data_IF_192117521644
#
_entry.id   IF_192117521644
#
_cell.length_a   1.000
_cell.length_b   1.000
_cell.length_c   1.000
_cell.angle_alpha   90.00
_cell.angle_beta   90.00
_cell.angle_gamma   90.00
#
_symmetry.space_group_name_H-M   'P 1'
#
loop_
_entity.id
_entity.type
_entity.pdbx_description
1 polymer ?
#
# COMPACT_ATOMS: atom_id res chain seq x y z
N UNK A 1 6.69 -11.45 5.32
CA UNK A 1 6.46 -11.93 6.64
C UNK A 1 5.66 -10.81 7.22
N UNK A 2 4.22 -11.41 7.49
CA UNK A 2 3.14 -10.92 8.45
C UNK A 2 3.42 -10.68 9.50
N UNK A 3 3.84 -11.44 10.54
CA UNK A 3 3.57 -11.72 11.68
C UNK A 3 2.04 -12.26 12.38
N UNK A 4 1.56 -12.55 11.38
CA UNK A 4 -0.05 -12.83 11.55
C UNK A 4 -0.05 -14.04 12.50
N UNK A 5 -1.02 -14.05 13.23
CA UNK A 5 -1.37 -15.06 14.24
C UNK A 5 -2.75 -15.42 14.29
N UNK A 6 -3.42 -16.36 14.45
CA UNK A 6 -5.31 -16.59 14.22
C UNK A 6 -5.93 -15.42 15.21
N UNK A 7 -5.30 -14.82 16.29
CA UNK A 7 -6.14 -13.65 16.50
C UNK A 7 -6.08 -12.25 16.48
N UNK A 8 -4.85 -11.93 15.54
CA UNK A 8 -4.58 -10.82 15.21
C UNK A 8 -4.92 -10.62 13.55
N UNK A 9 -5.83 -11.46 13.01
CA UNK A 9 -6.31 -11.28 11.03
C UNK A 9 -6.88 -10.42 11.28
N UNK A 10 -7.83 -9.97 11.64
CA UNK A 10 -8.43 -8.75 11.72
C UNK A 10 -8.15 -7.59 11.87
N UNK A 11 -6.97 -7.53 12.37
CA UNK A 11 -5.99 -6.07 12.33
C UNK A 11 -5.19 -5.63 10.72
N UNK A 12 -5.32 -6.67 9.89
CA UNK A 12 -4.16 -6.83 8.73
C UNK A 12 -5.55 -6.35 7.87
N UNK A 13 -6.82 -6.26 7.81
CA UNK A 13 -7.73 -5.94 6.77
C UNK A 13 -7.14 -4.33 5.91
N UNK A 14 -7.48 -4.46 4.71
CA UNK A 14 -7.03 -3.37 4.04
C UNK A 14 -8.52 -3.48 3.02
N UNK A 15 -9.20 -1.75 3.67
CA UNK A 15 -10.50 -1.60 2.52
C UNK A 15 -10.33 -1.83 1.47
N UNK A 16 -11.28 -1.83 0.51
CA UNK A 16 -10.99 -2.60 -0.94
C UNK A 16 -10.25 -3.65 -1.26
N UNK A 17 -9.68 -4.38 -0.22
CA UNK A 17 -8.81 -5.52 -0.74
C UNK A 17 -9.27 -6.75 -0.23
N UNK A 18 -9.36 -8.30 -0.55
CA UNK A 18 -9.18 -8.82 -0.17
C UNK A 18 -7.96 -9.37 0.18
N UNK A 19 -8.24 -10.15 1.39
CA UNK A 19 -6.54 -10.79 2.27
C UNK A 19 -6.83 -12.34 1.74
N UNK A 20 -5.76 -12.69 1.64
CA UNK A 20 -5.94 -14.11 1.27
C UNK A 20 -4.55 -14.57 2.32
N UNK A 21 -4.59 -15.49 3.68
CA UNK A 21 -3.25 -14.96 4.51
C UNK A 21 -3.08 -16.83 4.87
N UNK A 22 -1.75 -16.97 5.35
CA UNK A 22 -1.73 -18.43 5.94
C UNK A 22 -0.46 -17.79 6.97
N UNK A 23 -0.98 -17.33 8.24
CA UNK A 23 -0.40 -17.25 9.65
C UNK A 23 0.96 -18.61 9.91
N UNK A 24 1.52 -18.28 10.21
CA UNK A 24 2.33 -19.04 10.69
C UNK A 24 2.35 -19.20 12.42
N UNK A 25 1.87 -21.12 12.59
CA UNK A 25 1.49 -21.67 13.67
C UNK A 25 2.64 -22.23 14.22
N UNK A 26 3.49 -22.09 15.60
CA UNK A 26 4.05 -23.24 16.65
C UNK A 26 5.34 -22.31 16.67
N UNK A 27 5.69 -20.73 16.07
CA UNK A 27 6.38 -20.27 16.58
C UNK A 27 6.31 -18.57 16.05
N UNK A 28 6.73 -18.01 17.13
CA UNK A 28 6.80 -16.18 16.45
C UNK A 28 7.36 -16.11 15.15
N UNK A 29 6.66 -15.13 14.50
CA UNK A 29 6.78 -14.73 13.66
C UNK A 29 6.64 -14.93 11.92
N UNK A 30 6.76 -14.91 10.67
CA UNK A 30 6.23 -15.41 9.93
C UNK A 30 5.17 -15.15 9.05
N UNK A 31 4.70 -16.05 8.30
CA UNK A 31 3.39 -15.98 7.80
C UNK A 31 3.31 -15.27 6.36
N UNK A 32 2.46 -15.38 5.80
CA UNK A 32 2.34 -14.45 4.23
C UNK A 32 1.47 -14.42 4.50
N UNK A 33 1.06 -13.21 3.27
CA UNK A 33 -0.36 -12.50 2.69
C UNK A 33 -0.25 -11.96 1.50
N UNK A 34 -1.33 -12.27 0.58
CA UNK A 34 -1.65 -11.76 -0.62
C UNK A 34 -3.30 -11.13 -0.38
N UNK A 35 -2.67 -9.47 -0.79
CA UNK A 35 -4.28 -8.83 -1.10
C UNK A 35 -4.41 -8.61 -2.18
N UNK A 36 -5.43 -9.19 -2.77
CA UNK A 36 -6.24 -8.98 -3.67
C UNK A 36 -7.63 -8.16 -4.05
N UNK A 37 -6.79 -7.04 -4.89
CA UNK A 37 -8.48 -6.15 -5.40
C UNK A 37 -9.67 -6.68 -5.51
N UNK A 38 -10.49 -5.97 -4.99
CA UNK A 38 -11.79 -6.58 -5.13
C UNK A 38 -12.80 -6.78 -5.75
N UNK A 39 -12.20 -6.08 -6.89
CA UNK A 39 -12.73 -6.06 -8.76
C UNK A 39 -12.09 -7.56 -9.23
N UNK A 40 -11.06 -8.17 -8.66
CA UNK A 40 -10.11 -9.03 -9.29
C UNK A 40 -11.05 -10.53 -9.04
N UNK A 41 -11.39 -11.57 -9.81
CA UNK A 41 -11.81 -12.79 -9.41
C UNK A 41 -10.47 -13.36 -9.13
N UNK A 42 -10.56 -14.37 -7.95
CA UNK A 42 -9.08 -15.34 -7.69
C UNK A 42 -9.58 -16.57 -6.98
N UNK A 43 -8.99 -17.82 -6.73
CA UNK A 43 -9.13 -18.46 -6.73
C UNK A 43 -7.66 -19.18 -5.02
N UNK A 44 -7.80 -19.62 -3.97
CA UNK A 44 -6.86 -19.77 -3.30
C UNK A 44 -6.30 -21.60 -3.89
N UNK A 45 -5.04 -21.31 -3.84
CA UNK A 45 -4.59 -22.91 -4.65
C UNK A 45 -4.16 -23.90 -3.05
N UNK A 46 -5.38 -24.03 -2.69
CA UNK A 46 -4.49 -24.94 -1.32
C UNK A 46 -4.76 -26.53 -2.01
N UNK A 47 -4.40 -26.33 -3.42
CA UNK A 47 -4.12 -28.18 -3.88
C UNK A 47 -2.56 -28.25 -4.10
N UNK A 48 -1.95 -27.03 -3.76
CA UNK A 48 -0.61 -27.20 -3.79
C UNK A 48 0.12 -26.97 -1.72
N UNK A 49 -0.85 -27.57 -1.54
CA UNK A 49 -0.42 -27.73 0.43
C UNK A 49 0.50 -29.21 0.38
N UNK A 50 0.61 -29.62 -0.38
CA UNK A 50 1.29 -31.03 -0.33
C UNK A 50 3.21 -30.45 -0.15
N UNK A 51 3.54 -29.14 -0.97
CA UNK A 51 4.73 -28.75 -1.24
C UNK A 51 4.91 -27.87 0.05
N UNK A 52 4.14 -28.04 1.26
CA UNK A 52 4.68 -27.16 2.38
C UNK A 52 5.43 -27.87 3.08
N UNK A 53 6.39 -26.98 3.76
CA UNK A 53 7.65 -27.48 4.22
C UNK A 53 8.14 -26.40 5.54
N UNK A 54 8.92 -27.04 6.36
CA UNK A 54 9.57 -25.95 7.79
C UNK A 54 10.38 -24.96 6.93
N UNK A 55 11.10 -25.09 6.02
CA UNK A 55 11.80 -24.81 4.94
C UNK A 55 11.72 -23.03 4.02
N UNK A 56 10.17 -22.91 4.19
CA UNK A 56 9.70 -21.97 3.49
C UNK A 56 8.02 -22.26 3.59
N UNK A 57 7.83 -20.61 3.37
CA UNK A 57 6.27 -20.44 3.62
C UNK A 57 5.76 -19.89 2.14
N UNK A 58 4.87 -20.64 1.97
CA UNK A 58 3.80 -19.46 0.54
C UNK A 58 2.47 -19.87 0.39
N UNK A 59 2.63 -19.27 -0.38
CA UNK A 59 0.62 -18.89 -0.39
C UNK A 59 0.35 -18.41 -2.11
N UNK A 60 -0.12 -19.54 -2.92
CA UNK A 60 -0.43 -19.30 -3.91
C UNK A 60 -1.82 -18.91 -4.45
N UNK A 61 -2.02 -17.72 -5.14
CA UNK A 61 -3.49 -17.42 -5.42
C UNK A 61 -3.33 -17.18 -7.17
N UNK A 62 -4.54 -18.22 -7.03
CA UNK A 62 -4.92 -17.90 -9.27
C UNK A 62 -5.48 -16.59 -9.16
N UNK A 63 -5.13 -15.78 -10.27
CA UNK A 63 -6.15 -14.36 -10.82
C UNK A 63 -6.82 -14.82 -12.21
N UNK A 64 -7.99 -14.62 -12.08
CA UNK A 64 -9.03 -14.80 -13.06
C UNK A 64 -9.04 -13.38 -14.32
N UNK A 65 -7.89 -12.77 -15.13
CA UNK A 65 -7.94 -11.80 -15.64
C UNK A 65 -9.01 -12.39 -17.07
N UNK A 66 -10.12 -11.96 -17.09
CA UNK A 66 -11.00 -11.87 -18.77
C UNK A 66 -10.51 -13.73 -18.62
N UNK A 67 -9.94 -13.99 -19.91
CA UNK A 67 -9.90 -15.42 -20.62
C UNK A 67 -8.13 -16.21 -20.07
N UNK A 68 -7.69 -15.01 -18.94
CA UNK A 68 -6.09 -15.37 -18.99
C UNK A 68 -6.25 -15.36 -17.78
N UNK A 69 -5.26 -16.62 -17.17
CA UNK A 69 -4.97 -17.16 -15.69
C UNK A 69 -3.89 -16.70 -14.85
N UNK A 70 -3.97 -15.84 -14.43
CA UNK A 70 -2.37 -15.65 -13.61
C UNK A 70 -1.40 -16.27 -12.42
N UNK A 71 -0.73 -16.65 -11.94
CA UNK A 71 -0.37 -17.41 -10.57
C UNK A 71 0.44 -16.59 -9.82
N UNK A 72 -0.20 -16.05 -8.76
CA UNK A 72 0.96 -15.03 -8.11
C UNK A 72 0.79 -15.71 -6.67
N UNK A 73 2.38 -16.12 -6.11
CA UNK A 73 3.00 -17.16 -5.06
C UNK A 73 3.30 -16.24 -4.21
N UNK A 74 3.33 -15.85 -2.79
CA UNK A 74 4.10 -15.00 -2.26
C UNK A 74 4.53 -15.75 -1.16
N UNK A 75 5.84 -15.68 -1.21
CA UNK A 75 7.08 -16.72 -0.59
C UNK A 75 7.78 -15.44 0.70
N UNK A 76 8.15 -16.90 1.70
CA UNK A 76 8.60 -16.24 2.61
C UNK A 76 10.04 -17.49 3.59
N UNK A 77 11.17 -17.44 3.09
CA UNK A 77 12.21 -18.02 3.79
C UNK A 77 12.73 -17.92 5.19
N UNK A 78 12.79 -18.66 5.68
CA UNK A 78 13.35 -18.51 7.30
C UNK A 78 14.76 -18.51 7.34
N UNK A 79 15.37 -17.39 8.00
CA UNK A 79 17.04 -16.81 7.78
C UNK A 79 17.63 -18.23 8.18
N UNK A 80 17.36 -19.17 8.48
CA UNK A 80 18.28 -20.28 9.30
C UNK A 80 17.90 -21.51 8.77
N UNK A 81 17.05 -21.68 7.97
CA UNK A 81 16.38 -22.80 7.26
C UNK A 81 17.81 -23.43 6.50
N UNK A 82 17.51 -24.88 6.19
CA UNK A 82 18.19 -25.63 5.29
C UNK A 82 18.28 -25.11 3.67
N UNK A 83 19.30 -24.04 3.22
CA UNK A 83 19.25 -24.01 1.75
C UNK A 83 19.17 -25.11 0.53
N UNK A 84 20.11 -26.06 0.69
CA UNK A 84 19.88 -26.95 -0.17
C UNK A 84 18.02 -27.35 0.04
N UNK A 85 17.35 -27.78 0.96
CA UNK A 85 16.44 -28.59 0.97
C UNK A 85 15.23 -27.21 0.52
N UNK A 86 15.31 -25.95 1.04
CA UNK A 86 14.92 -25.10 0.68
C UNK A 86 14.70 -25.24 -1.40
N UNK A 87 15.89 -24.90 -1.84
CA UNK A 87 16.15 -25.19 -3.66
C UNK A 87 15.37 -26.44 -3.93
N UNK A 88 15.50 -28.07 -3.10
CA UNK A 88 14.81 -28.94 -3.51
C UNK A 88 13.27 -28.85 -3.66
N UNK A 89 12.78 -28.04 -2.58
CA UNK A 89 11.02 -27.97 -2.68
C UNK A 89 10.56 -26.94 -3.21
N UNK A 90 11.59 -25.68 -3.93
CA UNK A 90 11.72 -24.85 -5.05
C UNK A 90 11.28 -25.42 -6.02
N UNK A 91 12.20 -26.60 -6.59
CA UNK A 91 12.26 -26.70 -7.68
C UNK A 91 10.87 -27.56 -8.30
N UNK A 92 10.50 -28.78 -7.06
CA UNK A 92 8.93 -29.12 -7.14
C UNK A 92 8.07 -28.17 -7.55
N UNK A 93 8.18 -27.02 -6.48
CA UNK A 93 6.57 -26.41 -6.42
C UNK A 93 6.89 -24.89 -8.09
N UNK A 94 8.01 -25.33 -8.48
CA UNK A 94 8.29 -24.32 -9.88
C UNK A 94 8.04 -25.41 -11.26
N UNK A 95 8.17 -26.27 -10.48
CA UNK A 95 8.12 -27.64 -11.88
C UNK A 95 6.18 -27.58 -11.96
N UNK A 96 5.75 -28.15 -10.56
CA UNK A 96 4.28 -27.81 -10.60
C UNK A 96 3.76 -26.77 -11.47
N UNK A 97 4.23 -25.62 -11.13
CA UNK A 97 3.19 -24.29 -11.21
C UNK A 97 3.53 -24.13 -12.63
N UNK A 98 4.94 -24.15 -13.72
CA UNK A 98 5.17 -23.87 -14.35
C UNK A 98 4.42 -25.16 -15.75
N UNK A 99 4.37 -25.99 -15.23
CA UNK A 99 3.34 -27.20 -16.38
C UNK A 99 2.41 -26.61 -16.44
N UNK A 100 1.75 -26.10 -15.68
CA UNK A 100 0.20 -25.48 -15.91
C UNK A 100 0.18 -24.42 -17.16
N UNK A 101 1.38 -23.67 -17.51
CA UNK A 101 1.37 -22.79 -18.81
C UNK A 101 0.45 -21.36 -18.75
N UNK A 102 0.37 -21.52 -16.76
CA UNK A 102 -0.12 -19.69 -16.50
C UNK A 102 0.79 -19.11 -16.52
N UNK A 103 0.76 -17.46 -16.70
CA UNK A 103 2.33 -16.55 -16.46
C UNK A 103 1.95 -16.89 -14.69
N UNK A 104 3.38 -16.58 -13.94
CA UNK A 104 3.75 -17.07 -12.83
C UNK A 104 4.77 -16.16 -12.38
N UNK A 105 4.19 -15.15 -11.26
CA UNK A 105 5.06 -14.28 -10.45
C UNK A 105 4.87 -14.80 -8.91
N UNK A 106 6.52 -14.94 -8.47
CA UNK A 106 6.53 -15.15 -7.62
C UNK A 106 7.82 -14.62 -6.52
N UNK A 107 6.83 -13.77 -5.63
CA UNK A 107 7.17 -12.22 -4.97
C UNK A 107 7.56 -12.69 -3.46
N UNK A 108 8.78 -12.56 -3.08
CA UNK A 108 8.76 -12.58 -1.65
C UNK A 108 10.44 -11.98 -0.95
N UNK A 109 10.75 -12.47 0.38
CA UNK A 109 11.51 -12.59 1.12
C UNK A 109 12.56 -13.89 1.28
N UNK A 110 13.27 -14.21 -0.14
CA UNK A 110 13.68 -15.83 0.00
C UNK A 110 15.23 -15.88 1.06
N UNK A 111 15.92 -14.41 1.64
CA UNK A 111 16.76 -14.57 2.72
C UNK A 111 17.91 -15.34 1.97
N UNK A 112 17.70 -15.13 0.54
CA UNK A 112 19.40 -15.44 -0.16
C UNK A 112 19.86 -14.27 -0.54
N UNK A 113 21.02 -13.87 -0.57
CA UNK A 113 21.28 -12.63 -1.11
C UNK A 113 21.85 -12.93 -2.40
N UNK A 114 21.38 -12.61 -3.87
CA UNK A 114 21.65 -13.16 -4.72
C UNK A 114 22.84 -11.69 -5.59
N UNK A 115 23.13 -11.16 -4.98
CA UNK A 115 24.24 -10.36 -4.97
C UNK A 115 25.57 -11.16 -5.30
N UNK A 116 25.47 -11.95 -4.42
CA UNK A 116 26.25 -13.45 -4.17
C UNK A 116 26.53 -15.09 -4.69
N UNK A 117 25.45 -14.04 -6.52
CA UNK A 117 25.71 -15.61 -7.43
C UNK A 117 26.69 -16.02 -7.60
N UNK A 118 27.73 -14.77 -7.80
CA UNK A 118 29.39 -15.54 -8.55
C UNK A 118 30.03 -16.35 -7.46
N UNK A 119 29.91 -16.13 -6.25
CA UNK A 119 30.61 -16.10 -5.03
C UNK A 119 29.93 -17.49 -3.66
N UNK A 120 28.80 -17.59 -4.34
CA UNK A 120 28.45 -18.59 -3.64
C UNK A 120 27.43 -19.78 -3.84
N UNK A 121 27.89 -21.00 -3.99
CA UNK A 121 27.18 -21.97 -4.65
C UNK A 121 25.46 -22.01 -4.39
N UNK A 122 25.53 -22.16 -3.14
CA UNK A 122 24.12 -22.11 -3.36
C UNK A 122 23.55 -21.14 -3.71
N UNK A 123 23.40 -20.40 -3.41
CA UNK A 123 22.81 -18.94 -4.17
C UNK A 123 22.54 -19.31 -5.70
N UNK A 124 23.94 -19.62 -6.66
CA UNK A 124 24.07 -19.63 -7.81
C UNK A 124 23.16 -20.98 -8.00
N UNK A 125 22.87 -21.98 -7.15
CA UNK A 125 22.36 -23.27 -7.23
C UNK A 125 20.57 -22.83 -7.25
N UNK A 126 20.04 -21.79 -6.57
CA UNK A 126 18.79 -21.75 -5.99
C UNK A 126 18.76 -20.52 -7.79
N UNK A 127 19.45 -19.40 -8.33
CA UNK A 127 18.95 -19.13 -9.59
C UNK A 127 18.82 -19.98 -10.71
N UNK A 128 20.13 -21.08 -11.22
CA UNK A 128 20.25 -22.01 -11.42
C UNK A 128 18.98 -22.72 -12.12
N UNK A 129 18.68 -23.10 -10.42
CA UNK A 129 16.84 -24.12 -10.46
C UNK A 129 15.75 -23.00 -10.98
N UNK A 130 15.70 -21.46 -10.63
CA UNK A 130 14.67 -20.86 -11.05
C UNK A 130 14.80 -20.55 -12.76
N UNK A 131 15.88 -20.05 -13.20
CA UNK A 131 16.34 -19.86 -14.67
C UNK A 131 16.00 -21.39 -15.79
N UNK A 132 16.09 -22.87 -15.02
CA UNK A 132 15.48 -23.90 -15.24
C UNK A 132 14.20 -23.84 -15.38
N UNK A 133 13.25 -23.27 -14.68
CA UNK A 133 11.88 -23.25 -14.85
C UNK A 133 11.23 -22.27 -15.53
N UNK A 134 12.08 -21.44 -16.09
CA UNK A 134 12.12 -20.34 -17.04
C UNK A 134 11.80 -18.94 -15.23
N UNK A 135 11.91 -18.67 -14.74
CA UNK A 135 11.54 -17.54 -13.98
C UNK A 135 12.62 -16.72 -13.90
N UNK A 136 12.62 -15.58 -14.13
CA UNK A 136 13.83 -14.68 -14.41
C UNK A 136 13.17 -13.53 -12.70
N UNK A 137 14.65 -13.54 -12.48
CA UNK A 137 14.41 -12.16 -11.26
C UNK A 137 14.34 -10.93 -12.00
N UNK A 138 13.46 -10.10 -11.16
CA UNK A 138 13.28 -8.48 -11.91
C UNK A 138 13.77 -7.55 -11.58
N UNK A 139 14.15 -7.83 -9.74
CA UNK A 139 15.23 -6.86 -9.14
C UNK A 139 16.49 -7.31 -9.04
N UNK A 140 17.66 -6.16 -9.04
CA UNK A 140 18.64 -6.63 -9.34
C UNK A 140 19.75 -5.08 -8.47
N UNK A 141 18.76 -4.97 -7.81
CA UNK A 141 19.66 -4.04 -6.74
C UNK A 141 18.95 -4.39 -5.40
N UNK A 142 20.17 -3.60 -4.02
CA UNK A 142 19.83 -4.14 -3.04
C UNK A 142 18.45 -3.76 -1.96
N UNK A 143 18.16 -4.58 -1.54
CA UNK A 143 16.32 -4.69 -0.76
C UNK A 143 16.64 -4.78 0.78
N UNK A 144 17.83 -5.08 1.14
CA UNK A 144 18.57 -4.78 2.36
C UNK A 144 19.01 -3.65 2.89
N UNK A 145 18.68 -3.32 3.90
CA UNK A 145 20.19 -2.76 4.13
C UNK A 145 20.28 -2.27 5.64
N UNK A 146 21.99 -2.65 6.06
CA UNK A 146 22.10 -2.65 7.66
C UNK A 146 23.18 -1.47 7.43
N UNK A 147 23.78 -1.17 8.31
CA UNK A 147 25.07 -0.39 8.70
C UNK A 147 25.96 -0.50 8.42
N UNK A 148 26.27 -1.57 7.76
CA UNK A 148 27.96 -2.44 7.16
C UNK A 148 27.20 -3.15 5.52
N UNK A 149 26.37 -3.42 5.91
CA UNK A 149 25.81 -4.55 4.67
C UNK A 149 24.42 -4.12 3.62
N UNK A 150 24.72 -4.21 2.27
CA UNK A 150 23.32 -4.49 1.67
C UNK A 150 23.38 -5.60 0.65
N UNK A 151 22.18 -5.98 0.92
CA UNK A 151 21.53 -7.07 0.37
C UNK A 151 20.13 -7.36 -0.85
N UNK A 152 20.78 -8.04 -1.29
CA UNK A 152 19.46 -8.33 -2.46
C UNK A 152 18.67 -9.95 -1.50
N UNK A 153 18.23 -9.61 -0.87
CA UNK A 153 17.11 -10.75 -0.46
C UNK A 153 15.81 -11.20 -0.93
N UNK A 154 14.82 -9.62 -0.93
CA UNK A 154 13.83 -9.84 -1.98
C UNK A 154 13.84 -9.58 -3.41
N UNK A 155 12.76 -10.22 -3.80
CA UNK A 155 12.87 -10.19 -5.31
C UNK A 155 11.39 -10.52 -6.13
N UNK A 156 11.19 -10.55 -6.88
CA UNK A 156 9.93 -11.24 -8.05
C UNK A 156 10.86 -11.72 -8.99
N UNK A 157 10.36 -13.07 -9.76
CA UNK A 157 10.64 -13.73 -10.06
C UNK A 157 9.31 -14.14 -11.21
N UNK A 158 9.43 -14.04 -12.37
CA UNK A 158 8.71 -13.78 -13.51
C UNK A 158 8.60 -15.28 -14.46
N UNK A 159 7.56 -15.53 -14.90
CA UNK A 159 7.97 -16.63 -15.83
C UNK A 159 7.81 -16.14 -17.43
N UNK A 160 7.34 -15.10 -17.68
CA UNK A 160 7.31 -14.33 -18.98
C UNK A 160 7.92 -13.55 -19.39
N UNK A 161 9.11 -13.00 -20.21
CA UNK A 161 9.14 -11.44 -20.06
C UNK A 161 9.10 -10.91 -21.53
N UNK A 162 8.01 -11.12 -22.15
CA UNK A 162 7.32 -11.47 -23.54
C UNK A 162 6.43 -9.87 -23.07
N UNK A 163 6.15 -9.02 -21.69
CA UNK A 163 5.12 -7.85 -22.08
C UNK A 163 6.34 -7.20 -21.27
N UNK A 164 5.83 -5.80 -21.80
CA UNK A 164 6.17 -4.47 -20.99
C UNK A 164 6.20 -4.43 -19.80
N UNK A 165 7.21 -4.31 -19.17
CA UNK A 165 7.05 -4.64 -17.76
C UNK A 165 7.95 -3.29 -17.21
N UNK A 166 7.63 -2.87 -15.77
CA UNK A 166 8.75 -1.97 -14.69
C UNK A 166 8.95 -2.95 -13.36
N UNK A 167 9.70 -3.09 -13.15
CA UNK A 167 10.01 -3.19 -12.03
C UNK A 167 11.27 -2.42 -11.02
N UNK A 168 10.69 -2.47 -9.49
CA UNK A 168 12.18 -2.04 -9.13
C UNK A 168 11.60 -2.05 -7.76
N UNK A 169 12.12 -0.94 -7.00
CA UNK A 169 11.71 -0.96 -5.52
C UNK A 169 11.52 0.80 -5.03
N UNK A 170 10.92 0.59 -3.91
CA UNK A 170 10.66 1.88 -3.55
C UNK A 170 11.68 2.53 -2.40
N UNK A 171 11.76 3.85 -2.37
CA UNK A 171 12.82 4.34 -1.18
C UNK A 171 11.67 4.47 0.03
N UNK A 172 11.87 3.68 1.44
CA UNK A 172 10.93 3.74 2.26
C UNK A 172 11.88 3.26 3.28
N UNK A 173 11.16 3.96 4.48
CA UNK A 173 11.87 3.54 5.65
C UNK A 173 10.84 2.93 6.82
N UNK A 174 9.83 2.16 5.96
CA UNK A 174 8.96 1.16 7.26
C UNK A 174 9.36 0.31 7.17
N UNK A 175 10.46 -0.10 6.96
CA UNK A 175 11.16 -1.45 7.32
C UNK A 175 12.98 -1.39 7.02
N UNK A 176 13.51 -2.21 7.25
CA UNK A 176 14.82 -2.69 7.34
C UNK A 176 14.93 -2.86 5.60
N UNK A 177 13.80 -3.83 5.38
CA UNK A 177 13.85 -3.78 3.31
C UNK A 177 12.43 -3.01 3.13
N UNK A 178 13.49 -2.57 1.60
CA UNK A 178 12.37 -1.56 0.76
C UNK A 178 11.70 -2.47 -0.07
N UNK A 179 10.49 -2.07 -0.01
CA UNK A 179 9.32 -2.07 -1.04
C UNK A 179 9.76 -2.25 -2.39
N UNK A 180 9.18 -3.50 -2.91
CA UNK A 180 9.67 -3.41 -4.38
C UNK A 180 8.51 -4.06 -4.78
N UNK A 181 8.27 -3.87 -6.53
CA UNK A 181 7.25 -3.48 -7.18
C UNK A 181 7.38 -4.05 -8.73
N UNK A 182 6.49 -5.08 -9.36
CA UNK A 182 6.26 -4.76 -10.54
C UNK A 182 4.93 -4.58 -11.49
N UNK A 183 4.98 -4.04 -11.97
CA UNK A 183 4.17 -3.55 -13.32
C UNK A 183 4.04 -4.37 -14.41
N UNK A 184 2.97 -4.51 -14.86
CA UNK A 184 2.95 -5.38 -16.11
C UNK A 184 1.64 -5.00 -17.09
N UNK A 185 1.48 -4.43 -18.42
CA UNK A 185 0.41 -4.07 -18.88
C UNK A 185 -0.29 -5.37 -18.95
N UNK A 186 -1.50 -5.64 -18.26
CA UNK A 186 -2.83 -6.48 -19.14
C UNK A 186 -3.88 -6.12 -19.59
N UNK A 187 -3.64 -6.56 -20.72
CA UNK A 187 -4.58 -6.52 -21.86
C UNK A 187 -6.07 -6.84 -21.25
N UNK A 188 -6.60 -6.11 -20.29
CA UNK A 188 -7.99 -6.79 -20.00
C UNK A 188 -8.91 -5.57 -20.71
N UNK A 189 -10.07 -6.14 -21.27
CA UNK A 189 -11.19 -5.34 -22.19
C UNK A 189 -11.87 -4.56 -20.78
N UNK A 190 -11.00 -4.91 -19.61
CA UNK A 190 -11.89 -3.88 -18.04
C UNK A 190 -12.74 -2.70 -18.64
N UNK A 191 -13.78 -2.35 -18.94
CA UNK A 191 -13.98 -0.65 -18.96
C UNK A 191 -13.65 -0.50 -16.96
N UNK A 192 -12.71 0.62 -16.87
CA UNK A 192 -12.62 0.87 -15.36
C UNK A 192 -14.37 1.82 -15.24
N UNK A 193 -14.44 1.31 -14.42
CA UNK A 193 -15.67 1.77 -13.79
C UNK A 193 -15.06 2.64 -12.70
N UNK A 194 -14.96 3.66 -13.03
CA UNK A 194 -14.48 4.94 -12.25
C UNK A 194 -15.99 5.17 -11.74
N UNK A 195 -15.94 5.04 -10.23
CA UNK A 195 -17.12 5.12 -9.40
C UNK A 195 -16.78 6.82 -9.58
N UNK A 196 -17.72 7.47 -10.19
CA UNK A 196 -18.29 8.90 -10.10
C UNK A 196 -18.60 9.31 -8.97
N UNK A 197 -18.13 9.91 -8.11
CA UNK A 197 -18.77 10.27 -6.25
C UNK A 197 -19.32 11.84 -6.68
N UNK A 198 -20.94 12.20 -6.90
CA UNK A 198 -21.20 13.22 -7.00
C UNK A 198 -21.10 13.63 -5.76
N UNK A 199 -20.51 15.55 -5.17
CA UNK A 199 -21.11 15.40 -3.50
C UNK A 199 -21.22 17.07 -3.87
N UNK A 200 -22.05 16.87 -3.05
CA UNK A 200 -22.77 18.72 -3.20
C UNK A 200 -21.50 19.08 -2.34
N UNK A 201 -21.34 20.83 -2.96
CA UNK A 201 -20.22 21.56 -2.40
C UNK A 201 -20.84 23.24 -2.53
N UNK A 202 -20.29 23.93 -1.83
CA UNK A 202 -20.50 25.39 -2.13
C UNK A 202 -19.15 26.15 -2.34
N UNK A 203 -19.66 26.75 -3.23
CA UNK A 203 -18.03 27.97 -3.69
C UNK A 203 -18.35 29.20 -2.73
N UNK A 204 -17.56 29.12 -1.79
CA UNK A 204 -17.20 30.64 -1.03
C UNK A 204 -16.17 31.28 -1.14
N UNK A 205 -16.57 32.14 -2.62
CA UNK A 205 -15.42 32.96 -3.23
C UNK A 205 -15.34 34.16 -2.43
N UNK A 206 -14.27 35.17 -1.88
CA UNK A 206 -14.15 36.44 -1.45
C UNK A 206 -15.43 37.69 -2.28
N UNK A 207 -15.72 37.51 -3.51
CA UNK A 207 -16.44 38.24 -4.05
C UNK A 207 -18.12 38.04 -3.50
N UNK A 208 -18.31 36.44 -3.65
CA UNK A 208 -19.61 35.85 -3.13
C UNK A 208 -19.87 36.27 -1.71
N UNK A 209 -18.67 36.04 -0.98
CA UNK A 209 -19.08 36.90 0.21
C UNK A 209 -19.37 37.79 0.99
N UNK A 210 -18.85 38.86 -0.11
CA UNK A 210 -18.65 40.54 -0.22
C UNK A 210 -20.07 40.72 -0.76
N UNK A 211 -20.71 40.27 -1.60
CA UNK A 211 -22.22 40.36 -2.17
C UNK A 211 -23.23 39.42 -1.00
N UNK A 212 -22.87 38.91 -0.53
CA UNK A 212 -23.69 37.91 0.80
C UNK A 212 -23.52 39.18 2.13
N UNK A 213 -22.41 39.57 2.35
CA UNK A 213 -22.54 40.93 3.42
C UNK A 213 -23.20 42.06 3.14
N UNK A 214 -23.02 42.27 1.96
CA UNK A 214 -23.81 43.55 1.38
C UNK A 214 -25.69 43.59 1.91
N UNK A 215 -25.71 42.04 1.24
CA UNK A 215 -27.61 41.64 1.20
C UNK A 215 -27.65 41.15 2.87
N UNK A 216 -26.69 40.68 3.77
CA UNK A 216 -27.14 40.90 4.89
C UNK A 216 -27.28 42.33 6.01
N UNK A 217 -26.71 43.19 5.17
CA UNK A 217 -26.62 44.94 5.67
C UNK A 217 -27.69 45.19 5.32
N UNK A 218 -28.12 44.90 3.81
CA UNK A 218 -29.29 45.78 3.51
C UNK A 218 -30.69 45.02 3.50
N UNK A 219 -30.69 43.89 4.67
CA UNK A 219 -32.05 42.87 5.28
C UNK A 219 -32.72 43.80 6.02
N UNK A 220 -34.16 44.11 5.73
CA UNK A 220 -34.78 44.46 6.59
C UNK A 220 -35.11 43.14 7.89
N UNK A 221 -34.74 43.08 9.26
CA UNK A 221 -35.01 42.60 9.78
C UNK A 221 -36.22 43.03 11.33
N UNK A 222 -36.69 43.70 11.01
CA UNK A 222 -37.75 44.03 11.48
C UNK A 222 -38.64 43.45 12.14
N UNK A 223 -39.07 42.53 11.16
CA UNK A 223 -39.76 41.73 11.46
C UNK A 223 -39.61 40.56 12.77
N UNK A 224 -38.35 40.10 12.74
CA UNK A 224 -37.60 39.18 13.96
C UNK A 224 -37.82 40.27 15.49
N UNK A 225 -37.30 41.97 15.12
CA UNK A 225 -37.73 42.11 16.17
C UNK A 225 -39.65 42.29 17.02
N UNK A 226 -40.33 42.15 16.13
CA UNK A 226 -41.66 42.67 16.52
C UNK A 226 -42.64 41.73 17.12
N UNK A 227 -41.88 40.73 17.59
CA UNK A 227 -42.43 39.59 17.99
C UNK A 227 -42.03 39.35 19.69
N UNK A 228 -42.80 38.84 20.52
CA UNK A 228 -42.35 38.24 21.87
C UNK A 228 -41.72 36.62 22.07
N UNK A 229 -41.95 36.11 21.26
CA UNK A 229 -42.58 34.76 21.26
C UNK A 229 -41.10 34.62 20.32
N UNK A 230 -39.50 33.96 21.19
CA UNK A 230 -38.56 33.57 20.76
C UNK A 230 -37.79 32.71 19.95
N UNK A 231 -39.13 31.74 19.52
CA UNK A 231 -39.43 30.29 19.02
C UNK A 231 -39.40 31.00 17.03
N UNK A 232 -40.86 32.12 17.42
CA UNK A 232 -41.12 33.04 15.69
C UNK A 232 -40.11 33.68 15.47
N UNK A 233 -39.67 34.74 16.24
CA UNK A 233 -38.24 35.46 16.14
C UNK A 233 -37.78 35.04 15.41
N UNK A 234 -36.67 33.41 16.02
CA UNK A 234 -35.48 32.51 15.69
C UNK A 234 -36.35 31.90 14.37
N UNK A 235 -37.15 31.70 13.76
CA UNK A 235 -37.95 31.33 12.88
C UNK A 235 -37.92 32.42 11.08
N UNK A 236 -38.04 33.53 11.57
CA UNK A 236 -37.88 34.46 10.76
C UNK A 236 -36.96 35.22 10.35
N UNK A 237 -35.55 34.95 11.10
CA UNK A 237 -34.43 34.99 11.33
C UNK A 237 -33.47 34.02 10.41
N UNK A 238 -34.03 32.76 10.38
CA UNK A 238 -33.09 31.79 10.04
C UNK A 238 -33.86 31.38 8.48
N UNK A 239 -35.35 31.33 8.56
CA UNK A 239 -35.99 31.39 7.25
C UNK A 239 -35.04 32.27 6.31
N UNK A 240 -35.20 34.02 7.00
CA UNK A 240 -34.04 34.79 5.62
C UNK A 240 -33.04 34.64 5.64
N UNK A 241 -31.94 34.14 6.89
CA UNK A 241 -30.96 33.78 6.34
C UNK A 241 -30.49 33.33 5.54
N UNK A 242 -31.16 31.96 5.73
CA UNK A 242 -30.74 30.61 4.69
C UNK A 242 -31.20 30.88 3.24
N UNK A 243 -32.36 32.01 3.36
CA UNK A 243 -32.60 32.29 1.77
C UNK A 243 -31.47 32.72 1.24
N UNK A 244 -30.71 34.05 1.88
CA UNK A 244 -29.55 34.80 1.53
C UNK A 244 -28.97 33.85 1.39
N UNK A 245 -28.11 33.44 2.19
CA UNK A 245 -27.54 32.11 2.29
C UNK A 245 -27.13 31.21 0.69
N UNK A 246 -28.23 30.32 0.54
CA UNK A 246 -28.58 29.79 -0.55
C UNK A 246 -28.44 30.54 -1.66
N UNK A 247 -28.81 31.81 -2.17
CA UNK A 247 -28.44 32.76 -3.35
C UNK A 247 -27.04 33.01 -3.51
N UNK A 248 -26.67 33.66 -2.20
CA UNK A 248 -24.84 33.76 -2.29
C UNK A 248 -24.51 32.72 -2.61
N UNK A 249 -24.19 31.69 -2.28
CA UNK A 249 -23.58 30.30 -2.16
C UNK A 249 -24.36 29.03 -2.56
N UNK A 250 -24.86 29.04 -3.71
CA UNK A 250 -25.74 28.07 -4.09
C UNK A 250 -25.40 26.81 -3.93
N UNK A 251 -25.65 25.51 -3.35
CA UNK A 251 -25.23 23.81 -4.00
C UNK A 251 -24.86 24.00 -4.94
N UNK A 252 -23.57 23.39 -5.79
CA UNK A 252 -22.68 22.98 -7.33
C UNK A 252 -22.71 20.98 -6.78
N UNK A 253 -23.39 20.70 -7.83
CA UNK A 253 -22.99 18.98 -7.31
C UNK A 253 -21.57 19.11 -8.26
N UNK A 254 -20.79 18.21 -7.91
CA UNK A 254 -19.50 18.19 -8.72
C UNK A 254 -19.32 16.94 -8.39
N UNK A 255 -19.40 16.53 -9.71
CA UNK A 255 -18.66 14.96 -10.01
C UNK A 255 -16.88 14.76 -9.66
N UNK A 256 -16.12 14.27 -8.86
CA UNK A 256 -15.25 13.56 -8.55
C UNK A 256 -14.92 12.33 -8.78
N UNK A 257 -14.04 12.52 -9.90
CA UNK A 257 -13.40 10.67 -9.98
C UNK A 257 -13.10 10.50 -8.76
N UNK A 258 -13.10 9.26 -7.97
CA UNK A 258 -13.04 9.02 -6.64
C UNK A 258 -11.29 8.40 -7.18
N UNK A 259 -10.29 9.13 -6.72
CA UNK A 259 -9.18 8.85 -6.66
C UNK A 259 -9.22 8.09 -5.12
N UNK A 260 -8.73 6.73 -4.81
CA UNK A 260 -8.85 6.35 -3.55
C UNK A 260 -7.69 6.42 -2.87
N UNK A 261 -7.20 7.95 -3.09
CA UNK A 261 -6.53 8.30 -1.84
C UNK A 261 -7.35 8.85 -1.12
N UNK A 262 -7.80 8.60 0.14
CA UNK A 262 -8.15 8.89 1.03
C UNK A 262 -7.24 9.70 1.93
N UNK A 263 -6.93 10.60 2.02
CA UNK A 263 -6.14 11.35 2.32
C UNK A 263 -6.96 11.44 4.53
N UNK A 264 -6.09 11.07 5.34
CA UNK A 264 -6.90 10.36 6.41
C UNK A 264 -6.85 12.15 7.21
N UNK A 265 -7.93 12.34 7.78
CA UNK A 265 -8.41 14.04 7.84
C UNK A 265 -7.33 14.56 8.93
N UNK A 266 -6.12 13.33 9.60
CA UNK A 266 -4.93 13.93 10.42
C UNK A 266 -3.62 13.90 10.06
N UNK A 267 -3.67 13.66 8.21
CA UNK A 267 -2.45 14.07 7.82
C UNK A 267 -2.12 15.61 7.19
N UNK A 268 -1.92 16.30 8.56
CA UNK A 268 -1.70 17.91 7.75
C UNK A 268 -0.52 18.30 7.16
N UNK A 269 -0.54 19.17 6.14
CA UNK A 269 0.27 19.84 5.56
C UNK A 269 1.63 19.28 6.21
N UNK A 270 1.82 19.84 7.47
CA UNK A 270 2.61 19.97 8.18
C UNK A 270 3.67 18.78 8.25
N UNK A 271 2.65 17.47 8.13
CA UNK A 271 2.98 16.21 8.87
C UNK A 271 3.74 15.94 6.69
N UNK A 272 2.89 16.65 6.12
CA UNK A 272 3.93 16.11 4.75
C UNK A 272 4.94 16.26 4.84
N UNK A 273 5.48 17.71 4.87
CA UNK A 273 7.06 18.40 4.99
C UNK A 273 7.61 17.33 5.55
N UNK A 274 7.36 17.37 7.22
CA UNK A 274 8.05 16.48 7.82
C UNK A 274 8.60 15.29 7.19
N UNK A 275 7.31 14.44 6.51
CA UNK A 275 7.57 12.87 6.08
C UNK A 275 8.08 13.54 4.71
N UNK A 276 8.28 13.99 3.82
CA UNK A 276 9.22 14.28 2.60
C UNK A 276 10.68 14.76 3.45
N UNK A 277 10.66 15.54 4.24
CA UNK A 277 12.24 15.78 5.03
C UNK A 277 12.79 14.48 5.53
N UNK A 278 11.50 13.50 6.15
CA UNK A 278 12.18 12.10 7.12
C UNK A 278 12.88 11.38 5.42
N UNK A 279 12.03 11.54 4.68
CA UNK A 279 12.45 10.34 3.25
C UNK A 279 13.98 10.99 2.59
N UNK A 280 13.69 12.43 2.68
CA UNK A 280 15.16 12.57 1.96
C UNK A 280 16.36 12.57 2.73
N UNK A 281 16.50 12.32 4.51
CA UNK A 281 17.71 12.38 5.10
C UNK A 281 17.56 11.03 5.23
N UNK A 282 16.48 9.74 5.09
CA UNK A 282 16.92 8.33 4.54
C UNK A 282 17.69 8.37 3.40
N UNK A 283 17.41 8.55 2.63
CA UNK A 283 18.01 8.83 1.12
C UNK A 283 19.43 9.34 1.09
N UNK A 284 19.70 10.32 1.63
CA UNK A 284 21.01 10.92 1.76
C UNK A 284 21.87 9.90 2.59
N UNK A 285 21.28 9.23 3.32
CA UNK A 285 21.91 7.96 4.79
C UNK A 285 22.40 7.03 3.26
N UNK A 286 21.34 6.46 2.59
CA UNK A 286 21.17 4.96 1.54
C UNK A 286 22.30 5.31 0.80
N UNK A 287 22.82 6.71 0.21
CA UNK A 287 24.22 6.57 -0.60
C UNK A 287 25.02 7.20 -0.48
N UNK A 288 25.28 7.40 0.76
CA UNK A 288 27.09 8.13 1.36
C UNK A 288 26.92 6.91 2.62
N UNK A 289 26.10 6.52 3.15
CA UNK A 289 26.51 5.47 4.28
C UNK A 289 27.56 5.86 5.50
N UNK A 290 27.19 7.19 5.73
CA UNK A 290 28.06 7.91 6.84
C UNK A 290 27.17 7.43 8.07
N UNK A 291 28.49 7.68 9.21
CA UNK A 291 27.29 7.52 10.59
C UNK A 291 27.02 9.13 11.05
N UNK A 292 27.38 10.15 10.34
CA UNK A 292 26.68 11.71 10.41
C UNK A 292 25.36 11.53 10.13
N UNK A 293 25.11 11.04 8.17
CA UNK A 293 24.34 10.73 7.86
C UNK A 293 22.98 9.99 8.89
N UNK A 294 23.13 8.89 9.08
CA UNK A 294 22.68 7.75 9.86
C UNK A 294 22.19 8.92 11.39
N UNK A 295 22.74 9.31 11.58
CA UNK A 295 22.59 10.08 13.21
C UNK A 295 21.70 11.01 13.06
N UNK A 296 21.74 11.72 11.89
CA UNK A 296 20.80 12.71 11.75
C UNK A 296 19.66 12.52 10.71
N UNK A 297 19.38 11.01 10.44
CA UNK A 297 18.27 10.67 10.38
C UNK A 297 17.80 9.78 11.61
N UNK A 298 18.09 9.43 12.06
CA UNK A 298 17.85 8.61 13.38
C UNK A 298 17.08 9.77 14.40
N UNK A 299 17.97 10.90 14.52
CA UNK A 299 17.40 11.75 15.13
C UNK A 299 16.42 12.55 14.96
N UNK A 300 16.19 12.86 13.21
CA UNK A 300 15.06 13.23 12.97
C UNK A 300 13.70 12.23 12.94
N UNK A 301 14.28 11.44 12.32
CA UNK A 301 12.60 10.33 12.50
C UNK A 301 12.36 9.95 14.09
N UNK A 302 12.93 10.01 15.21
CA UNK A 302 12.57 10.33 16.71
C UNK A 302 11.53 11.44 16.85
N UNK A 303 12.01 12.43 16.17
CA UNK A 303 11.49 13.77 16.60
C UNK A 303 10.30 13.58 15.85
N UNK A 304 10.19 13.22 14.44
CA UNK A 304 9.01 12.97 13.61
C UNK A 304 7.90 11.95 14.42
N UNK A 305 8.08 10.92 15.04
CA UNK A 305 7.17 9.43 15.45
C UNK A 305 6.70 10.78 16.79
N UNK A 306 7.39 11.17 17.79
CA UNK A 306 6.67 12.18 18.72
C UNK A 306 5.64 13.04 18.26
N UNK A 307 6.08 13.46 17.14
CA UNK A 307 5.15 14.92 16.78
C UNK A 307 4.12 14.15 16.13
N UNK A 308 3.75 12.90 15.45
CA UNK A 308 2.98 12.33 14.77
C UNK A 308 1.79 11.65 15.69
N UNK A 309 2.71 10.81 16.51
CA UNK A 309 1.96 10.36 17.76
C UNK A 309 1.19 11.10 18.84
N UNK A 310 1.68 12.30 19.09
CA UNK A 310 1.22 13.27 19.70
C UNK A 310 0.18 13.93 19.41
N UNK A 311 -0.03 13.67 18.24
CA UNK A 311 -1.69 13.96 17.45
C UNK A 311 -2.81 13.33 17.46
N UNK A 312 -2.13 12.28 17.13
CA UNK A 312 -3.00 11.20 16.89
C UNK A 312 -3.74 10.88 18.27
N UNK A 313 -3.35 11.15 19.85
CA UNK A 313 -4.03 10.74 20.69
C UNK A 313 -4.67 12.28 20.91
N UNK A 314 -4.39 13.73 20.74
CA UNK A 314 -5.23 14.44 20.83
C UNK A 314 -6.63 13.96 20.01
N UNK A 315 -6.29 13.98 18.97
CA UNK A 315 -7.43 14.15 18.00
C UNK A 315 -8.07 12.70 18.36
N UNK A 316 -8.34 11.72 18.71
CA UNK A 316 -8.99 10.44 19.51
C UNK A 316 -9.89 11.04 20.95
N UNK A 317 -9.46 11.77 21.35
CA UNK A 317 -10.32 12.19 22.96
C UNK A 317 -11.21 13.56 21.95
#
# INVERSE_FOLDING_TARGET
ETWATEYNTSTLIIPGYNCCMKPRTGRRGGGVAIYVDQSIKYTVRDDLREYDCDEFEFLCVQLSLGNEKKNVVAVYRPPKTSLPHFVTNCAKLFQKLTSERHTLYIAGDFNIDLLKYDAHDETSNFLDVALEHYLYPTISKPTRFSRSTSTLIDNIFVSSLNEDYTAGLFISDLSDHLPIFFISSIKTQAKQMHEIVCTTSRTLTDSAIFQFREKLAATDWTHTDKTDDVNVAYGHFISKFDSLYNESFPLRTVKRKVYTNVSKPWITSGIMKSIKKKDKLYRVWLGCRSSDAENNYKKYKKTYFYTSIGKNIILQK
#
